data_IF_069356802172
#
_entry.id   IF_069356802172
#
_cell.length_a   1.000
_cell.length_b   1.000
_cell.length_c   1.000
_cell.angle_alpha   90.00
_cell.angle_beta   90.00
_cell.angle_gamma   90.00
#
_symmetry.space_group_name_H-M   'P 1'
#
loop_
_entity.id
_entity.type
_entity.pdbx_description
1 polymer ?
#
# COMPACT_ATOMS: atom_id res chain seq x y z
N UNK A 1 23.01 -13.36 22.85
CA UNK A 1 22.47 -12.41 22.29
C UNK A 1 22.02 -11.53 23.32
N UNK A 2 22.69 -10.28 23.22
CA UNK A 2 22.60 -9.00 24.15
C UNK A 2 21.01 -8.42 24.18
N UNK A 3 20.17 -8.36 25.20
CA UNK A 3 18.56 -7.78 25.16
C UNK A 3 18.73 -6.29 25.57
N UNK A 4 18.30 -5.56 24.76
CA UNK A 4 18.14 -3.89 25.17
C UNK A 4 16.90 -3.34 25.25
N UNK A 5 17.02 -2.20 25.82
CA UNK A 5 15.95 -0.94 26.42
C UNK A 5 15.93 0.42 25.99
N UNK A 6 14.89 1.07 25.14
CA UNK A 6 14.50 2.05 24.61
C UNK A 6 13.93 3.25 25.36
N UNK A 7 14.46 4.68 25.76
CA UNK A 7 13.83 5.74 25.69
C UNK A 7 13.13 5.95 25.00
N UNK A 8 12.09 6.87 25.12
CA UNK A 8 11.59 7.82 24.17
C UNK A 8 12.14 8.17 22.87
N UNK A 9 12.12 7.18 22.00
CA UNK A 9 12.42 7.73 20.08
C UNK A 9 11.32 9.49 19.99
N UNK A 10 12.76 10.45 19.53
CA UNK A 10 11.65 11.66 19.00
C UNK A 10 11.27 11.31 17.52
N UNK A 11 9.97 11.72 17.65
CA UNK A 11 9.06 11.38 16.13
C UNK A 11 9.32 12.27 15.13
N UNK A 12 9.96 13.11 15.60
CA UNK A 12 10.63 13.56 13.96
C UNK A 12 12.21 12.41 13.25
N UNK A 13 12.98 12.13 13.69
CA UNK A 13 13.86 11.37 13.48
C UNK A 13 13.19 9.80 12.55
N UNK A 14 12.09 9.67 12.15
CA UNK A 14 11.37 8.44 11.74
C UNK A 14 10.38 9.03 10.26
N UNK A 15 11.09 10.13 9.81
CA UNK A 15 9.88 10.51 8.54
C UNK A 15 10.46 11.59 7.78
N UNK A 16 11.65 10.45 7.26
CA UNK A 16 11.86 10.94 5.52
C UNK A 16 12.03 9.93 4.95
N UNK A 17 11.68 9.81 3.12
CA UNK A 17 11.48 8.94 2.81
C UNK A 17 10.52 7.85 2.23
N UNK A 18 9.60 7.90 1.02
CA UNK A 18 9.01 7.18 0.44
C UNK A 18 8.07 5.90 0.87
N UNK A 19 7.02 5.44 0.94
CA UNK A 19 6.47 4.22 0.66
C UNK A 19 6.71 3.12 1.41
N UNK A 20 8.28 2.80 1.57
CA UNK A 20 8.18 1.09 2.54
C UNK A 20 9.22 1.71 3.38
N UNK A 21 9.41 1.98 4.86
CA UNK A 21 9.72 1.97 5.78
C UNK A 21 10.52 0.74 6.10
N UNK A 22 11.39 0.04 5.03
CA UNK A 22 12.11 -0.93 5.52
C UNK A 22 13.46 -0.49 5.94
N UNK A 23 13.30 -0.54 7.58
CA UNK A 23 14.88 -0.16 8.17
C UNK A 23 15.56 -1.26 7.54
N UNK A 24 16.18 -1.59 6.48
CA UNK A 24 16.98 -2.17 5.84
C UNK A 24 18.96 -2.65 6.62
N UNK A 25 18.91 -3.90 6.85
CA UNK A 25 20.90 -3.82 6.82
C UNK A 25 21.28 -3.27 5.59
N UNK A 26 20.61 -3.14 4.03
CA UNK A 26 21.46 -2.69 3.06
C UNK A 26 20.99 -1.04 3.06
N UNK A 27 20.23 -0.71 4.16
CA UNK A 27 20.16 0.81 4.14
C UNK A 27 20.80 1.98 4.27
N UNK A 28 20.10 3.26 4.06
CA UNK A 28 21.12 4.64 4.57
C UNK A 28 21.85 4.20 5.67
N UNK A 29 23.17 4.39 6.25
CA UNK A 29 23.69 4.72 7.41
C UNK A 29 22.87 4.91 8.63
N UNK A 30 22.04 6.07 8.56
CA UNK A 30 21.05 6.44 8.98
C UNK A 30 19.89 5.54 10.09
N UNK A 31 19.43 4.69 8.52
CA UNK A 31 18.62 3.75 8.95
C UNK A 31 18.64 2.35 9.42
N UNK A 32 20.31 2.50 9.13
CA UNK A 32 21.10 0.85 10.01
C UNK A 32 21.27 1.49 11.23
N UNK A 33 21.18 2.78 11.42
CA UNK A 33 21.45 3.35 12.95
C UNK A 33 20.41 3.00 13.74
N UNK A 34 18.94 2.89 13.13
CA UNK A 34 17.75 2.17 14.04
C UNK A 34 17.64 0.45 13.90
N UNK A 35 18.43 0.15 13.28
CA UNK A 35 18.53 -1.24 13.74
C UNK A 35 19.70 -2.15 14.08
N UNK A 36 21.03 -1.17 13.95
CA UNK A 36 22.51 -1.57 14.52
C UNK A 36 22.82 -1.51 15.97
N UNK A 37 22.02 -0.01 15.91
CA UNK A 37 22.26 0.81 17.51
C UNK A 37 21.87 -0.07 18.69
N UNK A 38 22.65 0.17 19.55
CA UNK A 38 22.17 -0.71 20.74
C UNK A 38 20.67 -0.24 21.54
N UNK A 39 20.56 0.85 21.36
CA UNK A 39 19.44 1.02 21.64
C UNK A 39 18.31 1.26 20.47
N UNK A 40 18.38 0.51 19.51
CA UNK A 40 16.76 0.63 18.42
C UNK A 40 17.00 -1.21 18.10
N UNK A 41 16.29 -1.64 17.68
CA UNK A 41 15.11 -2.82 17.62
C UNK A 41 14.35 -2.89 16.95
N UNK A 42 14.24 -2.46 15.73
CA UNK A 42 13.01 -1.90 14.62
C UNK A 42 13.55 -2.81 13.71
N UNK A 43 13.15 -4.03 13.62
CA UNK A 43 13.59 -5.46 13.09
C UNK A 43 12.65 -6.04 12.43
N UNK A 44 11.48 -5.84 12.31
CA UNK A 44 9.81 -6.17 11.35
C UNK A 44 10.21 -5.00 10.37
N UNK A 45 9.24 -5.34 9.03
CA UNK A 45 8.67 -5.17 7.94
C UNK A 45 8.20 -4.11 8.38
N UNK A 46 7.95 -2.70 8.11
CA UNK A 46 6.97 -1.78 7.74
C UNK A 46 6.27 -1.91 6.68
N UNK A 47 5.13 -2.05 6.30
CA UNK A 47 4.71 -1.55 4.53
C UNK A 47 3.09 -0.97 5.14
N UNK A 48 3.31 0.58 4.73
CA UNK A 48 2.27 1.62 4.68
C UNK A 48 1.51 1.79 3.82
N UNK A 49 0.46 1.13 3.77
CA UNK A 49 -1.01 1.30 2.47
C UNK A 49 -0.73 0.55 2.08
N UNK A 50 -0.42 -0.95 2.14
CA UNK A 50 0.27 -1.74 1.28
C UNK A 50 -0.28 -1.87 0.12
N UNK A 51 0.24 -1.34 -1.01
CA UNK A 51 -0.16 -1.54 -2.54
C UNK A 51 0.82 -2.59 -3.53
N UNK A 52 1.14 -3.71 -2.13
CA UNK A 52 1.75 -4.55 -2.92
C UNK A 52 0.58 -5.58 -3.84
N UNK A 53 -0.68 -5.25 -3.79
CA UNK A 53 -1.49 -5.92 -4.12
C UNK A 53 -2.10 -4.93 -5.51
N UNK A 54 -1.69 -3.63 -5.20
CA UNK A 54 -2.02 -2.11 -5.82
C UNK A 54 -2.89 -1.74 -5.67
N UNK A 55 -3.60 -0.63 -5.83
CA UNK A 55 -4.09 0.06 -6.06
C UNK A 55 -5.13 -0.04 -7.01
N UNK A 56 -7.08 0.08 -6.68
CA UNK A 56 -8.15 -0.50 -7.29
C UNK A 56 -7.81 0.04 -8.61
N UNK A 57 -6.72 1.16 -8.71
CA UNK A 57 -6.65 1.34 -10.10
C UNK A 57 -5.83 1.16 -10.90
N UNK A 58 -4.75 -0.26 -9.80
CA UNK A 58 -3.12 -0.92 -10.27
C UNK A 58 -3.47 -1.79 -10.99
N UNK A 59 -3.24 -3.02 -10.21
CA UNK A 59 -3.07 -4.50 -10.92
C UNK A 59 -4.47 -5.15 -11.14
N UNK A 60 -5.51 -4.06 -10.56
CA UNK A 60 -6.93 -4.88 -11.14
C UNK A 60 -7.01 -4.61 -12.59
N UNK A 61 -6.57 -3.39 -13.15
CA UNK A 61 -6.57 -2.99 -14.29
C UNK A 61 -6.38 -3.67 -15.65
N UNK A 62 -5.67 -4.63 -15.59
CA UNK A 62 -5.35 -5.31 -16.11
C UNK A 62 -6.46 -6.68 -16.33
N UNK A 63 -6.49 -7.05 -15.02
CA UNK A 63 -7.70 -8.30 -14.96
C UNK A 63 -9.11 -7.98 -14.81
N UNK A 64 -9.32 -6.43 -15.00
CA UNK A 64 -10.44 -5.64 -15.44
C UNK A 64 -10.71 -6.20 -16.96
N UNK A 65 -9.69 -5.26 -17.75
CA UNK A 65 -9.88 -5.15 -18.98
C UNK A 65 -9.62 -6.52 -19.94
N UNK A 66 -9.09 -7.28 -19.12
CA UNK A 66 -9.30 -9.18 -19.63
C UNK A 66 -10.17 -9.52 -19.84
N UNK A 67 -11.10 -9.24 -18.72
CA UNK A 67 -12.67 -9.79 -18.03
C UNK A 67 -13.22 -8.95 -19.33
N UNK A 68 -12.83 -7.40 -19.04
CA UNK A 68 -14.17 -7.06 -20.27
C UNK A 68 -13.80 -7.54 -22.23
N UNK A 69 -12.85 -7.60 -22.32
CA UNK A 69 -12.29 -8.12 -23.55
C UNK A 69 -13.14 -9.95 -23.57
N UNK A 70 -13.26 -10.42 -22.67
CA UNK A 70 -13.53 -11.79 -22.34
C UNK A 70 -15.58 -11.02 -23.17
N UNK A 71 -15.92 -10.81 -22.34
CA UNK A 71 -17.18 -10.25 -22.04
C UNK A 71 -17.69 -9.80 -22.91
N UNK A 72 -16.99 -8.86 -23.78
CA UNK A 72 -17.28 -8.52 -25.08
C UNK A 72 -17.13 -9.60 -26.36
N UNK A 73 -16.26 -10.81 -26.28
CA UNK A 73 -16.41 -11.86 -26.86
C UNK A 73 -17.30 -12.15 -26.42
N UNK A 74 -17.59 -12.67 -25.32
CA UNK A 74 -18.68 -13.94 -25.04
C UNK A 74 -20.16 -12.96 -25.73
N UNK A 75 -20.09 -11.95 -25.12
CA UNK A 75 -21.73 -10.84 -26.15
C UNK A 75 -21.66 -11.01 -27.61
N UNK A 76 -20.29 -10.83 -27.99
CA UNK A 76 -20.38 -10.69 -29.49
C UNK A 76 -20.63 -12.23 -30.38
N UNK A 77 -20.03 -13.35 -29.72
CA UNK A 77 -20.25 -14.64 -30.18
C UNK A 77 -21.95 -15.01 -29.96
N UNK A 78 -22.51 -14.57 -29.06
CA UNK A 78 -23.43 -14.77 -28.51
C UNK A 78 -24.82 -14.46 -29.80
N UNK A 79 -24.25 -12.83 -30.46
CA UNK A 79 -24.84 -11.59 -31.19
C UNK A 79 -24.78 -12.40 -32.74
N UNK A 80 -24.02 -13.37 -32.71
CA UNK A 80 -23.49 -13.94 -34.41
C UNK A 80 -24.36 -14.18 -35.20
N UNK A 81 -25.54 -14.80 -34.18
CA UNK A 81 -26.66 -15.13 -35.08
C UNK A 81 -28.18 -13.84 -35.14
N UNK A 82 -27.27 -12.95 -34.81
CA UNK A 82 -28.41 -11.45 -35.11
C UNK A 82 -27.97 -10.18 -35.80
N UNK A 83 -26.41 -10.24 -36.05
CA UNK A 83 -25.61 -9.39 -36.59
C UNK A 83 -25.02 -9.52 -37.86
N UNK A 84 -25.10 -8.77 -38.20
CA UNK A 84 -24.14 -8.86 -39.96
C UNK A 84 -22.78 -8.77 -39.75
N UNK A 85 -21.93 -10.18 -40.32
CA UNK A 85 -20.43 -10.01 -40.11
C UNK A 85 -19.67 -8.22 -40.12
N UNK A 86 -20.81 -7.55 -40.83
CA UNK A 86 -19.97 -6.25 -41.03
C UNK A 86 -20.43 -5.72 -40.03
N UNK A 87 -21.22 -5.31 -39.39
CA UNK A 87 -21.39 -4.66 -37.99
C UNK A 87 -20.26 -5.27 -36.57
N UNK A 88 -19.78 -6.52 -36.66
CA UNK A 88 -18.99 -7.17 -35.96
C UNK A 88 -18.00 -6.92 -36.14
N UNK A 89 -17.09 -7.04 -37.36
CA UNK A 89 -16.13 -6.46 -37.83
C UNK A 89 -15.73 -4.64 -37.22
N UNK A 90 -16.79 -4.19 -38.13
CA UNK A 90 -16.83 -2.86 -37.71
C UNK A 90 -16.90 -2.00 -36.24
N UNK A 91 -17.29 -3.29 -34.91
CA UNK A 91 -17.03 -3.17 -33.34
C UNK A 91 -15.63 -3.64 -32.97
N UNK A 92 -15.49 -4.90 -33.74
CA UNK A 92 -13.77 -5.23 -33.09
C UNK A 92 -12.83 -3.89 -33.60
N UNK A 93 -12.97 -3.54 -34.49
CA UNK A 93 -11.86 -2.49 -35.50
C UNK A 93 -11.95 -1.28 -34.46
N UNK A 94 -13.36 -1.03 -33.99
CA UNK A 94 -13.54 0.20 -33.39
C UNK A 94 -12.79 -0.05 -31.69
N UNK A 95 -13.34 -1.22 -31.03
CA UNK A 95 -12.60 -1.39 -29.76
C UNK A 95 -11.00 -1.56 -29.85
N UNK A 96 -10.07 -2.30 -31.37
CA UNK A 96 -9.05 -2.36 -31.15
C UNK A 96 -8.65 -0.93 -31.49
N UNK A 97 -8.78 0.21 -32.19
CA UNK A 97 -8.66 1.48 -32.67
C UNK A 97 -8.31 2.36 -31.08
N UNK A 98 -9.42 1.66 -30.61
CA UNK A 98 -9.67 2.84 -29.13
C UNK A 98 -8.54 1.95 -28.06
N UNK A 99 -8.36 1.05 -28.06
CA UNK A 99 -6.84 0.28 -27.28
C UNK A 99 -6.02 0.51 -27.44
N UNK A 100 -5.97 0.81 -29.15
CA UNK A 100 -4.22 1.41 -29.68
C UNK A 100 -4.09 2.74 -29.45
N UNK A 101 -5.36 3.47 -28.49
CA UNK A 101 -5.20 5.06 -28.81
C UNK A 101 -4.55 5.89 -27.67
N UNK A 102 -3.50 6.75 -27.98
CA UNK A 102 -2.58 7.01 -26.60
C UNK A 102 -3.20 7.46 -25.47
N UNK A 103 -4.79 7.97 -25.45
CA UNK A 103 -5.38 8.27 -24.15
C UNK A 103 -5.59 6.82 -23.22
N UNK A 104 -5.95 5.70 -24.15
CA UNK A 104 -6.19 4.09 -23.68
C UNK A 104 -4.78 4.01 -23.25
N UNK A 105 -3.64 3.98 -24.02
CA UNK A 105 -2.27 3.40 -23.10
C UNK A 105 -1.96 4.20 -22.16
N UNK A 106 -2.12 5.30 -22.21
CA UNK A 106 -1.74 6.28 -21.03
C UNK A 106 -2.51 6.02 -19.87
N UNK A 107 -3.77 5.46 -19.87
CA UNK A 107 -4.45 4.98 -18.81
C UNK A 107 -4.34 3.75 -18.51
N UNK A 108 -3.52 2.76 -19.21
CA UNK A 108 -3.12 1.75 -19.54
C UNK A 108 -1.75 1.60 -18.65
N UNK A 109 -0.69 2.81 -18.70
CA UNK A 109 0.28 3.41 -18.38
C UNK A 109 0.31 3.41 -16.83
N UNK A 110 -0.52 4.30 -16.15
CA UNK A 110 -0.82 4.98 -14.85
C UNK A 110 -1.87 4.18 -14.06
N UNK A 111 -2.35 2.99 -14.66
CA UNK A 111 -2.75 1.68 -14.30
C UNK A 111 -1.15 0.44 -14.25
N UNK A 112 -0.75 1.14 -14.41
CA UNK A 112 0.63 0.03 -14.04
C UNK A 112 1.49 -0.52 -12.67
N UNK A 113 0.38 -0.39 -11.42
CA UNK A 113 1.27 0.32 -10.41
C UNK A 113 1.58 -0.98 -9.46
N UNK A 114 1.07 -2.21 -10.28
CA UNK A 114 2.26 -3.38 -9.58
C UNK A 114 2.34 -4.88 -11.08
N UNK A 115 2.88 -3.52 -12.04
CA UNK A 115 2.93 -4.81 -13.24
C UNK A 115 4.24 -5.77 -12.69
N UNK A 116 4.60 -7.49 -13.77
CA UNK A 116 5.92 -7.68 -13.30
C UNK A 116 7.47 -6.96 -13.18
N UNK A 117 7.74 -5.76 -13.61
CA UNK A 117 8.76 -4.84 -13.21
C UNK A 117 8.48 -3.66 -11.84
N UNK A 118 7.33 -3.33 -11.27
CA UNK A 118 6.86 -2.83 -9.84
C UNK A 118 7.35 -4.18 -8.80
N UNK A 119 6.78 -5.33 -9.60
CA UNK A 119 7.00 -6.30 -8.98
C UNK A 119 8.71 -6.59 -8.22
N UNK A 120 9.42 -6.68 -9.68
CA UNK A 120 10.76 -6.92 -9.18
C UNK A 120 11.63 -6.24 -8.41
N UNK A 121 11.12 -4.79 -8.72
CA UNK A 121 11.46 -3.68 -7.72
C UNK A 121 10.99 -4.40 -6.40
N UNK A 122 9.90 -4.25 -6.12
CA UNK A 122 9.58 -4.69 -4.64
C UNK A 122 10.09 -6.25 -4.12
N UNK A 123 10.42 -7.11 -4.87
CA UNK A 123 11.23 -8.05 -4.23
C UNK A 123 12.40 -8.14 -4.50
N UNK A 124 13.16 -6.53 -5.13
CA UNK A 124 14.71 -6.74 -5.02
C UNK A 124 14.68 -5.97 -3.58
N UNK A 125 13.78 -5.01 -2.86
CA UNK A 125 13.71 -4.19 -2.07
C UNK A 125 12.91 -5.06 -0.54
N UNK A 126 12.40 -5.83 -0.84
CA UNK A 126 11.25 -6.20 0.30
C UNK A 126 11.58 -7.54 1.01
N UNK A 127 12.96 -7.43 1.33
CA UNK A 127 14.00 -8.16 2.36
C UNK A 127 13.11 -9.66 2.28
N UNK A 128 13.39 -10.64 1.76
CA UNK A 128 12.72 -11.85 2.08
C UNK A 128 12.91 -13.14 3.01
N UNK A 129 13.91 -12.40 4.33
CA UNK A 129 13.81 -13.07 5.12
C UNK A 129 12.74 -13.72 6.00
N UNK A 130 12.49 -15.33 6.24
CA UNK A 130 11.62 -16.03 6.49
C UNK A 130 11.35 -15.61 7.59
N UNK A 131 12.15 -15.42 9.07
CA UNK A 131 11.98 -15.28 10.25
C UNK A 131 11.68 -13.53 10.43
N UNK A 132 11.74 -12.56 9.74
CA UNK A 132 11.10 -11.09 9.62
C UNK A 132 9.91 -11.00 9.74
N UNK A 133 8.94 -10.65 11.27
CA UNK A 133 7.98 -10.15 10.60
C UNK A 133 7.43 -9.48 10.11
N UNK A 134 6.24 -8.90 9.19
CA UNK A 134 5.91 -7.50 8.31
C UNK A 134 4.60 -7.53 8.94
N UNK A 135 4.63 -5.82 9.97
CA UNK A 135 3.42 -5.50 9.83
C UNK A 135 2.80 -4.44 8.96
N UNK A 136 1.61 -4.42 9.00
CA UNK A 136 0.53 -3.99 7.44
C UNK A 136 -0.24 -2.44 8.37
N UNK A 137 0.16 -1.75 7.82
CA UNK A 137 -0.39 -0.08 8.40
C UNK A 137 -2.39 -0.36 6.78
N UNK A 138 -3.32 -0.24 7.63
CA UNK A 138 -4.24 -0.54 6.80
C UNK A 138 -5.17 1.25 7.38
N UNK A 139 -5.36 1.99 6.18
CA UNK A 139 -6.05 3.06 6.41
C UNK A 139 -7.72 2.94 5.89
N UNK A 140 -8.76 3.47 6.79
CA UNK A 140 -9.84 3.48 6.19
C UNK A 140 -10.29 5.24 6.30
N UNK A 141 -10.32 6.22 5.22
CA UNK A 141 -11.26 7.07 5.46
C UNK A 141 -12.63 7.50 6.18
N UNK A 142 -12.15 8.71 6.84
CA UNK A 142 -13.77 8.88 7.18
C UNK A 142 -14.16 10.34 6.71
N UNK A 143 -15.42 10.76 6.89
CA UNK A 143 -15.83 12.22 6.82
C UNK A 143 -14.59 13.22 6.60
N UNK A 144 -14.43 13.19 7.98
CA UNK A 144 -13.45 14.40 8.74
C UNK A 144 -11.84 14.19 8.31
N UNK A 145 -11.51 12.66 8.21
CA UNK A 145 -9.81 12.76 7.65
C UNK A 145 -10.16 12.56 6.03
N UNK A 146 -11.04 12.92 5.35
CA UNK A 146 -11.11 13.24 3.89
C UNK A 146 -10.25 14.17 2.98
N UNK A 147 -8.96 14.40 2.73
CA UNK A 147 -8.72 15.47 2.25
C UNK A 147 -9.57 16.02 1.13
N UNK A 148 -9.95 16.89 0.25
CA UNK A 148 -10.47 17.76 -0.71
C UNK A 148 -10.34 16.96 -1.66
N UNK A 149 -8.68 17.15 -1.97
CA UNK A 149 -7.67 16.32 -3.06
C UNK A 149 -8.55 14.77 -3.32
N UNK A 150 -8.60 14.02 -2.70
CA UNK A 150 -9.34 12.91 -2.24
C UNK A 150 -10.53 12.44 -2.59
N UNK A 151 -11.38 13.09 -2.44
CA UNK A 151 -12.88 13.12 -2.59
C UNK A 151 -13.30 12.35 -3.34
N UNK A 152 -12.92 12.84 -5.14
CA UNK A 152 -13.42 12.01 -5.90
C UNK A 152 -12.95 10.92 -6.32
N UNK A 153 -11.66 10.96 -6.07
CA UNK A 153 -10.88 9.43 -6.10
C UNK A 153 -11.65 8.19 -5.25
N UNK A 154 -11.88 8.70 -3.66
CA UNK A 154 -12.49 8.55 -3.04
C UNK A 154 -13.68 7.73 -3.30
N UNK A 155 -14.54 8.85 -3.73
CA UNK A 155 -15.82 8.21 -4.37
C UNK A 155 -15.81 7.15 -5.47
N UNK A 156 -14.90 7.61 -6.47
CA UNK A 156 -14.90 6.10 -7.58
C UNK A 156 -14.11 4.91 -6.83
N UNK A 157 -13.42 4.96 -5.64
CA UNK A 157 -13.15 3.87 -5.26
C UNK A 157 -14.35 3.21 -4.45
N UNK A 158 -15.20 3.76 -3.35
CA UNK A 158 -16.04 3.05 -3.10
C UNK A 158 -17.13 2.59 -4.21
N UNK A 159 -17.42 3.56 -4.96
CA UNK A 159 -18.24 2.37 -6.07
C UNK A 159 -17.84 1.55 -7.18
N UNK A 160 -16.55 1.78 -7.03
CA UNK A 160 -15.84 0.77 -7.89
C UNK A 160 -15.54 -0.84 -7.09
N UNK A 161 -15.13 -0.50 -5.31
CA UNK A 161 -14.55 -1.93 -4.74
C UNK A 161 -16.58 -2.02 -4.12
N UNK A 162 -17.67 -1.59 -3.89
CA UNK A 162 -18.92 -1.16 -3.69
C UNK A 162 -18.83 -1.37 -2.62
N UNK A 163 -17.33 -0.66 -1.76
CA UNK A 163 -17.38 -0.18 -0.09
C UNK A 163 -16.83 0.75 -0.27
N UNK A 164 -16.61 1.52 1.02
CA UNK A 164 -16.19 2.48 1.62
C UNK A 164 -14.92 2.33 2.43
N UNK A 165 -14.47 0.98 2.73
CA UNK A 165 -13.25 0.78 3.53
C UNK A 165 -12.14 0.74 2.59
N UNK A 166 -11.56 1.71 2.94
CA UNK A 166 -10.51 2.12 1.60
C UNK A 166 -9.65 3.14 2.25
N UNK A 167 -8.19 3.43 2.34
CA UNK A 167 -7.41 4.50 2.02
C UNK A 167 -7.22 5.81 0.85
N UNK A 168 -8.11 5.63 -0.13
CA UNK A 168 -8.02 6.27 -1.54
C UNK A 168 -7.00 5.69 -2.20
N UNK A 169 -6.55 4.19 -2.08
CA UNK A 169 -5.70 3.81 -2.96
C UNK A 169 -5.85 2.45 -2.93
N UNK A 170 -6.05 1.82 -1.68
CA UNK A 170 -6.03 0.10 -1.47
C UNK A 170 -7.42 -0.32 -0.37
N UNK A 171 -7.95 -1.00 -1.00
CA UNK A 171 -9.15 -1.74 -0.25
C UNK A 171 -8.40 -1.85 0.92
N UNK A 172 -9.28 -2.09 2.18
CA UNK A 172 -8.20 -2.49 3.22
C UNK A 172 -8.39 -4.43 3.51
N UNK A 173 -8.59 -4.90 2.79
CA UNK A 173 -8.85 -6.76 2.61
C UNK A 173 -7.01 -6.84 1.52
N UNK A 174 -7.26 -5.67 0.66
CA UNK A 174 -6.36 -5.69 -0.38
C UNK A 174 -5.01 -5.23 0.04
N UNK A 175 -5.11 -4.43 1.57
CA UNK A 175 -3.81 -4.12 2.34
C UNK A 175 -3.23 -4.87 3.18
N UNK A 176 -2.50 -5.79 2.79
CA UNK A 176 -2.08 -7.04 3.00
C UNK A 176 -0.71 -7.10 2.80
N UNK A 177 0.36 -8.30 3.71
CA UNK A 177 2.12 -7.72 3.29
C UNK A 177 2.70 -8.56 2.75
N UNK A 178 2.11 -9.06 1.49
CA UNK A 178 2.52 -10.13 0.14
C UNK A 178 1.32 -9.79 -0.40
N UNK A 179 1.79 -10.18 -2.03
CA UNK A 179 1.40 -10.20 -2.93
C UNK A 179 -0.25 -11.36 -3.54
N UNK A 180 -1.33 -11.20 -3.46
CA UNK A 180 -2.30 -11.75 -3.88
C UNK A 180 -2.41 -12.22 -5.10
N UNK A 181 -1.88 -11.37 -6.09
CA UNK A 181 -2.23 -11.93 -7.70
C UNK A 181 -1.19 -12.52 -8.18
N UNK A 182 0.02 -12.02 -7.53
CA UNK A 182 1.46 -13.21 -8.00
C UNK A 182 1.71 -14.55 -7.20
N UNK A 183 2.04 -15.59 -7.34
CA UNK A 183 1.87 -16.36 -6.90
C UNK A 183 3.82 -17.02 -7.13
N UNK A 184 4.36 -16.71 -6.05
CA UNK A 184 6.30 -17.27 -6.56
C UNK A 184 6.81 -17.70 -5.22
N UNK A 185 7.75 -17.79 -5.02
CA UNK A 185 8.60 -18.18 -3.80
C UNK A 185 8.72 -17.51 -2.23
N UNK A 186 9.09 -15.76 -3.21
CA UNK A 186 9.16 -14.51 -2.18
C UNK A 186 8.11 -13.91 -1.62
N UNK A 187 7.04 -14.20 -2.28
CA UNK A 187 5.14 -13.87 -1.64
C UNK A 187 5.00 -14.93 -0.56
N UNK A 188 5.35 -16.04 -0.79
CA UNK A 188 5.13 -17.43 -0.01
C UNK A 188 6.01 -17.10 1.65
N UNK A 189 7.25 -16.25 1.49
CA UNK A 189 7.47 -16.06 2.39
C UNK A 189 7.12 -14.71 3.40
N UNK A 190 6.56 -13.87 2.30
CA UNK A 190 6.06 -12.70 2.89
C UNK A 190 4.63 -13.04 3.76
N UNK A 191 3.75 -13.91 3.17
CA UNK A 191 2.31 -14.50 3.54
C UNK A 191 2.79 -15.31 4.55
N UNK A 192 4.05 -15.78 4.91
CA UNK A 192 4.34 -16.59 6.49
C UNK A 192 4.47 -15.66 7.47
N UNK A 193 4.93 -14.07 6.69
CA UNK A 193 5.39 -13.06 7.59
C UNK A 193 4.60 -12.07 7.90
N UNK A 194 3.62 -12.00 7.33
CA UNK A 194 2.44 -11.29 7.70
C UNK A 194 1.86 -11.18 8.94
N UNK A 195 1.90 -10.45 9.78
CA UNK A 195 1.19 -10.17 11.22
C UNK A 195 -0.16 -9.02 10.84
N UNK A 196 -0.21 -8.86 9.77
CA UNK A 196 -1.53 -8.15 9.77
C UNK A 196 -1.24 -6.48 10.33
N UNK A 197 -2.01 -5.75 10.43
CA UNK A 197 -2.17 -5.09 11.14
C UNK A 197 -3.79 -4.14 11.52
N UNK A 198 -3.69 -3.06 12.30
CA UNK A 198 -4.90 -2.50 12.77
C UNK A 198 -5.33 -1.54 11.83
N UNK A 199 -6.78 -1.43 11.13
CA UNK A 199 -7.38 -0.48 10.75
C UNK A 199 -7.52 1.09 11.33
N UNK A 200 -6.45 1.57 10.50
CA UNK A 200 -6.62 2.85 11.38
C UNK A 200 -7.60 3.89 10.16
N UNK A 201 -7.97 4.87 11.19
CA UNK A 201 -8.94 5.98 10.63
C UNK A 201 -7.73 7.38 10.15
N UNK A 202 -7.55 7.12 8.66
CA UNK A 202 -6.29 7.73 8.00
C UNK A 202 -6.41 7.62 6.25
N UNK A 203 -6.26 7.99 5.69
CA UNK A 203 -5.45 7.90 4.29
C UNK A 203 -4.10 7.86 3.68
N UNK A 204 -3.90 7.67 2.43
CA UNK A 204 -2.42 7.03 2.18
C UNK A 204 -1.40 8.44 1.97
N UNK A 205 -1.92 9.19 2.02
CA UNK A 205 -1.14 10.89 1.96
C UNK A 205 -1.26 11.18 3.27
N UNK A 206 -1.49 10.81 4.85
CA UNK A 206 -1.49 10.82 5.96
C UNK A 206 0.01 10.16 6.21
N UNK A 207 1.19 11.59 7.11
CA UNK A 207 0.96 13.02 7.23
C UNK A 207 1.78 13.55 5.71
N UNK A 208 1.21 14.65 5.71
CA UNK A 208 1.38 15.41 4.90
C UNK A 208 2.95 15.74 4.89
N UNK A 209 3.67 15.33 3.82
CA UNK A 209 5.36 16.47 3.44
C UNK A 209 5.24 18.04 3.58
N UNK A 210 6.07 18.16 4.18
CA UNK A 210 6.34 20.00 3.77
C UNK A 210 5.93 20.30 2.57
N UNK A 211 6.92 19.58 1.47
CA UNK A 211 7.10 19.61 0.48
C UNK A 211 6.25 19.67 -0.69
N UNK A 212 4.77 19.06 -0.13
CA UNK A 212 3.38 19.27 -0.59
C UNK A 212 2.70 19.67 0.48
N UNK A 213 2.97 20.39 0.71
CA UNK A 213 1.85 20.81 1.83
C UNK A 213 0.77 22.47 1.23
N UNK A 214 1.08 22.17 0.28
CA UNK A 214 0.26 23.71 -1.30
C UNK A 214 -1.68 23.01 -1.03
N UNK A 215 -0.95 20.96 -1.53
CA UNK A 215 -2.48 20.41 -1.51
C UNK A 215 -3.28 20.78 -0.06
N UNK A 216 -2.61 21.29 0.99
CA UNK A 216 -3.59 21.25 2.11
C UNK A 216 -4.73 22.45 1.84
N UNK A 217 -5.94 22.23 1.95
CA UNK A 217 -6.85 23.24 1.66
C UNK A 217 -7.21 24.09 3.10
N UNK A 218 -7.96 25.21 2.55
CA UNK A 218 -8.42 25.88 3.78
C UNK A 218 -9.42 24.76 4.80
N UNK A 219 -10.61 24.56 3.81
CA UNK A 219 -11.25 22.93 4.37
C UNK A 219 -10.29 22.18 5.14
N UNK A 220 -9.27 21.49 4.59
CA UNK A 220 -9.05 20.00 5.28
C UNK A 220 -7.80 20.99 6.68
N UNK A 221 -7.40 22.11 6.60
CA UNK A 221 -6.63 22.76 7.46
C UNK A 221 -7.66 22.68 9.17
N UNK A 222 -9.19 23.06 8.85
CA UNK A 222 -10.09 23.34 9.49
C UNK A 222 -10.58 21.81 10.48
N UNK A 223 -10.47 21.14 9.54
CA UNK A 223 -11.12 19.63 9.77
C UNK A 223 -9.79 18.72 10.01
N UNK A 224 -8.12 19.42 10.06
CA UNK A 224 -7.50 18.93 10.41
C UNK A 224 -6.64 17.36 9.36
N UNK A 225 -7.62 17.44 8.48
CA UNK A 225 -7.61 15.91 7.37
C UNK A 225 -5.83 15.09 6.93
N UNK A 226 -5.27 15.94 7.09
CA UNK A 226 -3.61 15.39 7.12
C UNK A 226 -2.68 15.48 8.71
N UNK A 227 -3.74 15.73 9.73
CA UNK A 227 -3.00 16.38 10.80
C UNK A 227 -3.65 14.45 11.57
N UNK A 228 -3.51 14.29 11.37
CA UNK A 228 -3.99 12.68 12.13
C UNK A 228 -2.61 12.60 13.26
N UNK A 229 -2.97 11.83 14.36
CA UNK A 229 -1.61 11.50 15.12
C UNK A 229 -0.49 10.62 14.71
N UNK A 230 0.54 11.32 14.42
CA UNK A 230 1.83 10.49 13.38
C UNK A 230 2.29 9.36 14.02
N UNK A 231 1.68 9.08 15.35
CA UNK A 231 2.20 8.36 16.36
C UNK A 231 0.81 6.64 15.63
N UNK A 232 0.25 7.08 14.90
CA UNK A 232 -0.36 6.00 14.47
C UNK A 232 -0.18 4.78 13.30
N UNK A 233 1.05 5.93 12.57
CA UNK A 233 1.80 5.10 11.36
C UNK A 233 2.79 4.47 12.17
N UNK A 234 3.45 4.67 13.21
CA UNK A 234 5.14 3.92 14.27
C UNK A 234 3.76 2.61 15.05
N UNK A 235 3.41 3.36 16.31
CA UNK A 235 2.59 2.69 16.79
C UNK A 235 2.33 0.72 16.29
N UNK A 236 1.91 0.63 15.69
CA UNK A 236 1.15 -1.08 15.29
C UNK A 236 2.63 -1.49 14.76
N UNK A 237 3.53 -1.15 14.28
CA UNK A 237 5.38 -1.86 14.12
C UNK A 237 5.60 -1.84 15.42
N UNK A 238 6.31 -0.91 16.12
CA UNK A 238 6.43 -0.81 17.78
C UNK A 238 5.70 -2.42 18.13
N UNK A 239 4.46 -2.21 18.09
CA UNK A 239 4.11 -3.54 19.07
C UNK A 239 4.20 -4.80 18.31
N UNK A 240 4.39 -4.91 16.89
CA UNK A 240 5.44 -6.04 16.25
C UNK A 240 6.21 -6.13 16.72
N UNK A 241 7.07 -5.51 16.91
CA UNK A 241 8.73 -5.47 17.17
C UNK A 241 8.77 -6.00 18.87
N UNK A 242 7.96 -5.59 19.62
CA UNK A 242 7.52 -5.84 21.26
C UNK A 242 6.70 -6.98 21.38
N UNK A 243 6.38 -7.54 20.88
CA UNK A 243 5.34 -9.09 20.48
C UNK A 243 6.56 -10.08 20.22
N UNK A 244 7.38 -9.91 19.08
CA UNK A 244 8.45 -10.95 18.95
C UNK A 244 9.77 -10.50 19.81
N UNK A 245 9.97 -9.77 20.83
CA UNK A 245 10.83 -9.97 21.31
C UNK A 245 11.85 -8.80 20.95
N UNK A 246 11.47 -7.82 19.77
CA UNK A 246 12.41 -7.32 19.28
C UNK A 246 13.35 -6.39 20.51
N UNK A 247 12.23 -5.17 20.97
CA UNK A 247 12.09 -4.46 21.42
C UNK A 247 11.36 -4.49 23.62
N UNK A 248 12.41 -4.17 24.30
CA UNK A 248 11.60 -4.93 25.91
C UNK A 248 11.42 -3.49 26.38
N UNK A 249 10.12 -3.45 27.12
CA UNK A 249 9.29 -2.48 27.59
C UNK A 249 10.48 -1.36 28.78
N UNK A 250 10.28 -0.58 28.58
CA UNK A 250 11.58 0.21 29.94
C UNK A 250 11.30 -0.26 31.48
N UNK A 251 9.97 -0.48 31.38
CA UNK A 251 9.61 -1.22 32.88
C UNK A 251 10.38 -2.27 33.32
N UNK A 252 9.75 -3.20 31.93
CA UNK A 252 11.03 -4.68 32.03
C UNK A 252 12.50 -4.57 32.39
N UNK A 253 13.19 -3.79 31.51
CA UNK A 253 14.54 -3.13 31.36
C UNK A 253 15.31 -2.76 32.18
N UNK A 254 13.96 -1.66 33.28
CA UNK A 254 14.26 -0.89 34.49
C UNK A 254 14.45 -2.48 35.69
N UNK A 255 13.64 -2.94 35.88
CA UNK A 255 13.56 -4.80 36.70
C UNK A 255 14.91 -5.58 36.35
N UNK A 256 14.81 -5.90 35.16
CA UNK A 256 16.32 -6.57 34.93
C UNK A 256 17.66 -6.05 34.91
N UNK A 257 18.10 -4.16 35.48
CA UNK A 257 18.95 -3.86 36.14
C UNK A 257 20.01 -3.20 34.79
N UNK A 258 18.84 -2.99 33.12
CA UNK A 258 19.50 -2.58 32.38
C UNK A 258 19.15 -1.27 32.14
#
# INVERSE_FOLDING_TARGET
>A
LMKRSITYLSFEDIYSTWYTHNCSITGTPLQQKFLTTSNSGLVCRQLLFSAANGSVHGPSTNAKVQRLIAMCEDFFKYQQGYFSRAFITFFLELLNNFMDSPPFQNFMGGAQSFLPEGSKAFWREGQHLPQVPTCVLRGVMEKHTTPESLEMISNVLTKQSGSALHDSQVHVYDAVGHPVYTKNRNGRVLENCDMGGAVQRCHHWSPLDEEVAFLKTKRDAIQGSFDCAKDRHVYPWIDVNVRFGFIEYASEAKKAGK
#
